data_IF_993213405499
#
_entry.id   IF_993213405499
#
_cell.length_a   1.000
_cell.length_b   1.000
_cell.length_c   1.000
_cell.angle_alpha   90.00
_cell.angle_beta   90.00
_cell.angle_gamma   90.00
#
_symmetry.space_group_name_H-M   'P 1'
#
loop_
_entity.id
_entity.type
_entity.pdbx_description
1 polymer ?
#
# COMPACT_ATOMS: atom_id res chain seq x y z
N UNK A 1 -37.88 29.75 -38.13
CA UNK A 1 -39.49 28.81 -38.33
C UNK A 1 -38.72 27.69 -39.12
N UNK A 2 -38.59 26.80 -38.47
CA UNK A 2 -39.52 25.25 -38.08
C UNK A 2 -39.27 24.68 -39.34
N UNK A 3 -38.85 23.26 -40.03
CA UNK A 3 -39.07 22.00 -39.15
C UNK A 3 -37.65 21.12 -39.53
N UNK A 4 -36.81 20.23 -38.86
CA UNK A 4 -37.11 19.23 -38.25
C UNK A 4 -37.44 17.67 -39.08
N UNK A 5 -36.37 17.32 -39.30
CA UNK A 5 -36.82 15.26 -39.74
C UNK A 5 -35.45 14.73 -39.32
N UNK A 6 -35.65 13.94 -38.12
CA UNK A 6 -35.03 13.32 -37.25
C UNK A 6 -35.00 11.75 -38.21
N UNK A 7 -34.26 10.84 -37.48
CA UNK A 7 -33.99 9.49 -37.21
C UNK A 7 -32.67 8.82 -37.57
N UNK A 8 -31.77 9.07 -36.06
CA UNK A 8 -31.72 8.23 -34.89
C UNK A 8 -31.02 6.82 -35.35
N UNK A 9 -29.65 6.35 -35.45
CA UNK A 9 -29.41 5.28 -34.35
C UNK A 9 -27.99 4.92 -34.59
N UNK A 10 -26.87 4.48 -33.35
CA UNK A 10 -26.28 4.22 -32.97
C UNK A 10 -24.73 4.48 -32.83
N UNK A 11 -24.50 5.78 -32.40
CA UNK A 11 -23.26 6.02 -31.71
C UNK A 11 -23.37 5.65 -30.38
N UNK A 12 -22.21 4.51 -30.58
CA UNK A 12 -21.72 3.80 -29.63
C UNK A 12 -20.41 4.76 -29.25
N UNK A 13 -20.71 5.67 -28.26
CA UNK A 13 -19.49 6.32 -27.61
C UNK A 13 -17.95 5.12 -27.47
N UNK A 14 -17.75 5.06 -28.56
CA UNK A 14 -16.01 4.82 -28.12
C UNK A 14 -14.77 5.54 -28.02
N UNK A 15 -15.15 5.87 -26.52
CA UNK A 15 -14.02 6.74 -25.88
C UNK A 15 -12.73 6.31 -26.29
N UNK A 16 -12.22 6.23 -27.86
CA UNK A 16 -10.56 6.04 -27.82
C UNK A 16 -9.88 7.10 -27.13
N UNK A 17 -9.38 6.89 -25.80
CA UNK A 17 -8.49 7.63 -25.61
C UNK A 17 -7.36 7.33 -25.79
N UNK A 18 -6.41 8.10 -27.00
CA UNK A 18 -4.67 8.22 -27.03
C UNK A 18 -3.85 7.62 -25.39
N UNK A 19 -3.54 6.40 -25.06
CA UNK A 19 -3.04 6.07 -23.77
C UNK A 19 -2.83 5.19 -22.95
N UNK A 20 -2.13 4.22 -23.55
CA UNK A 20 -1.28 3.28 -23.28
C UNK A 20 -0.65 2.59 -24.36
N UNK A 21 0.26 1.83 -23.85
CA UNK A 21 0.99 0.48 -24.87
C UNK A 21 2.34 -0.22 -24.33
N UNK A 22 1.95 -1.49 -24.42
CA UNK A 22 3.51 -1.93 -23.56
C UNK A 22 4.50 -2.11 -25.18
N UNK A 23 5.27 -1.69 -24.35
CA UNK A 23 6.26 -1.48 -24.87
C UNK A 23 7.79 -1.99 -25.04
N UNK A 24 7.93 -3.05 -23.61
CA UNK A 24 9.02 -3.78 -23.42
C UNK A 24 8.34 -4.90 -22.59
N UNK A 25 9.17 -6.17 -22.43
CA UNK A 25 9.03 -6.89 -21.49
C UNK A 25 10.47 -7.48 -21.14
N UNK A 26 10.36 -7.02 -19.18
CA UNK A 26 11.72 -7.82 -18.83
C UNK A 26 10.92 -8.97 -18.02
N UNK A 27 11.98 -9.65 -17.07
CA UNK A 27 11.41 -10.98 -16.17
C UNK A 27 10.18 -10.57 -15.77
N UNK A 28 10.10 -9.68 -14.87
CA UNK A 28 9.34 -9.39 -13.63
C UNK A 28 8.92 -7.93 -13.47
N UNK A 29 8.88 -7.54 -14.82
CA UNK A 29 8.48 -5.77 -15.37
C UNK A 29 8.24 -5.98 -16.61
N UNK A 30 6.85 -5.42 -16.92
CA UNK A 30 6.31 -4.79 -18.09
C UNK A 30 6.28 -3.31 -18.09
N UNK A 31 6.29 -2.94 -19.77
CA UNK A 31 6.87 -1.38 -19.41
C UNK A 31 5.71 -1.43 -20.65
N UNK A 32 5.11 0.13 -19.97
CA UNK A 32 3.59 0.82 -20.82
C UNK A 32 4.51 2.19 -20.93
N UNK A 33 3.95 2.52 -21.95
CA UNK A 33 3.85 4.08 -23.08
C UNK A 33 2.55 4.57 -22.39
N UNK A 34 2.61 5.80 -21.86
CA UNK A 34 1.06 6.66 -21.79
C UNK A 34 1.67 8.49 -22.15
N UNK A 35 0.61 8.87 -21.72
CA UNK A 35 0.49 10.01 -22.19
C UNK A 35 1.06 11.30 -21.30
N UNK A 36 0.97 10.66 -20.01
CA UNK A 36 1.61 11.17 -18.79
C UNK A 36 1.78 10.31 -17.89
N UNK A 37 3.20 9.91 -17.63
CA UNK A 37 3.20 9.78 -15.90
C UNK A 37 2.69 9.87 -14.63
N UNK A 38 2.38 11.37 -13.98
CA UNK A 38 1.01 11.14 -13.35
C UNK A 38 -0.05 9.81 -13.26
N UNK A 39 -0.33 9.69 -12.33
CA UNK A 39 -1.11 8.80 -11.70
C UNK A 39 -2.77 9.81 -11.75
N UNK A 40 -2.49 10.99 -11.82
CA UNK A 40 -3.75 12.45 -11.41
C UNK A 40 -4.45 11.85 -9.64
N UNK A 41 -5.27 12.48 -8.85
CA UNK A 41 -5.61 12.73 -8.54
C UNK A 41 -7.08 11.45 -8.02
N UNK A 42 -7.84 11.31 -9.13
CA UNK A 42 -8.81 10.66 -10.29
C UNK A 42 -8.43 9.19 -10.68
N UNK A 43 -9.25 8.31 -10.58
CA UNK A 43 -8.51 6.66 -10.84
C UNK A 43 -9.21 6.35 -12.26
N UNK A 44 -8.92 7.33 -13.12
CA UNK A 44 -9.17 7.42 -14.67
C UNK A 44 -7.96 6.90 -15.91
N UNK A 45 -6.62 7.73 -15.29
CA UNK A 45 -5.70 7.37 -15.41
C UNK A 45 -5.28 5.57 -15.29
N UNK A 46 -4.97 4.64 -14.03
CA UNK A 46 -4.97 3.94 -13.28
C UNK A 46 -6.22 3.16 -14.20
N UNK A 47 -6.84 2.84 -14.31
CA UNK A 47 -8.21 1.90 -14.91
C UNK A 47 -7.82 1.79 -16.82
N UNK A 48 -7.62 3.11 -17.02
CA UNK A 48 -6.85 2.58 -18.54
C UNK A 48 -5.65 2.41 -18.37
N UNK A 49 -4.43 1.96 -17.70
CA UNK A 49 -3.64 1.21 -17.95
C UNK A 49 -3.55 0.08 -17.35
N UNK A 50 -4.73 -0.08 -16.52
CA UNK A 50 -4.82 -1.69 -16.55
C UNK A 50 -6.06 -2.56 -17.15
N UNK A 51 -6.61 -1.87 -17.60
CA UNK A 51 -7.70 -2.17 -18.69
C UNK A 51 -6.50 -2.85 -20.13
N UNK A 52 -5.50 -1.80 -20.55
CA UNK A 52 -4.82 -1.83 -21.42
C UNK A 52 -3.86 -3.25 -21.07
N UNK A 53 -3.39 -2.91 -20.25
CA UNK A 53 -2.23 -4.45 -19.34
C UNK A 53 -2.90 -5.84 -19.66
N UNK A 54 -4.81 -5.87 -18.94
CA UNK A 54 -5.48 -6.67 -19.47
C UNK A 54 -6.04 -7.08 -20.94
N UNK A 55 -5.61 -6.26 -21.55
CA UNK A 55 -5.92 -6.61 -22.98
C UNK A 55 -4.75 -8.19 -23.27
N UNK A 56 -3.70 -7.88 -22.78
CA UNK A 56 -2.29 -8.57 -23.21
C UNK A 56 -2.00 -9.76 -22.19
N UNK A 57 -2.94 -9.41 -21.39
CA UNK A 57 -2.37 -10.80 -20.39
C UNK A 57 -3.56 -11.17 -19.78
N UNK A 58 -3.73 -12.39 -19.22
CA UNK A 58 -4.46 -13.19 -18.46
C UNK A 58 -4.83 -12.70 -17.28
N UNK A 59 -6.00 -12.64 -16.66
CA UNK A 59 -6.86 -12.45 -15.90
C UNK A 59 -6.42 -13.22 -14.74
N UNK A 60 -5.06 -13.63 -14.02
CA UNK A 60 -4.76 -13.88 -13.02
C UNK A 60 -3.59 -13.37 -12.38
N UNK A 61 -3.76 -12.13 -11.99
CA UNK A 61 -2.95 -11.38 -10.77
C UNK A 61 -3.38 -10.75 -10.13
N UNK A 62 -3.31 -11.40 -8.44
CA UNK A 62 -3.92 -10.35 -7.69
C UNK A 62 -3.36 -9.21 -6.92
N UNK A 63 -2.46 -8.53 -7.88
CA UNK A 63 -2.29 -7.13 -7.35
C UNK A 63 -1.47 -6.61 -8.89
N UNK A 64 -1.56 -5.48 -9.05
CA UNK A 64 -0.94 -4.63 -10.45
C UNK A 64 0.12 -3.44 -9.52
N UNK A 65 1.07 -3.14 -9.56
CA UNK A 65 1.99 -2.54 -9.00
C UNK A 65 2.25 -1.38 -10.36
N UNK A 66 1.92 -0.52 -10.37
CA UNK A 66 2.26 0.48 -11.07
C UNK A 66 3.38 1.73 -10.56
N UNK A 67 4.37 1.59 -11.18
CA UNK A 67 5.54 2.26 -11.26
C UNK A 67 5.88 3.43 -11.93
N UNK A 68 5.41 4.55 -11.91
CA UNK A 68 5.57 5.94 -12.26
C UNK A 68 7.35 6.28 -12.69
N UNK A 69 7.53 6.41 -13.88
CA UNK A 69 8.44 7.74 -13.75
C UNK A 69 8.68 9.25 -13.89
N UNK A 70 9.10 9.38 -12.68
CA UNK A 70 8.55 10.90 -12.41
C UNK A 70 10.06 11.79 -12.13
N UNK A 71 10.81 11.64 -12.90
CA UNK A 71 12.61 12.38 -12.07
C UNK A 71 12.24 13.96 -11.65
N UNK A 72 11.86 14.23 -12.18
CA UNK A 72 11.09 16.08 -11.15
C UNK A 72 10.12 15.52 -10.24
N UNK A 73 9.66 14.79 -9.57
CA UNK A 73 8.36 14.20 -8.99
C UNK A 73 9.13 14.05 -7.86
N UNK A 74 10.10 14.89 -6.99
CA UNK A 74 10.93 14.98 -5.94
C UNK A 74 10.97 16.51 -5.72
N UNK A 75 9.95 16.71 -4.16
CA UNK A 75 10.04 18.39 -3.83
C UNK A 75 9.04 18.90 -4.31
N UNK A 76 7.69 18.46 -4.18
CA UNK A 76 6.15 19.65 -3.59
C UNK A 76 5.69 18.87 -2.47
N UNK A 77 5.98 17.95 -1.74
CA UNK A 77 5.09 17.32 -0.57
C UNK A 77 4.20 18.21 0.24
N UNK A 78 4.09 19.51 0.13
CA UNK A 78 3.28 20.16 0.78
C UNK A 78 1.83 20.50 -0.33
N UNK A 79 1.13 19.52 -0.22
CA UNK A 79 -0.11 19.66 -0.53
C UNK A 79 -0.91 17.73 -1.17
N UNK A 80 -1.57 17.07 -0.33
CA UNK A 80 -2.00 15.37 -1.09
C UNK A 80 -1.07 14.88 -1.44
N UNK A 81 0.49 15.19 -0.97
CA UNK A 81 1.52 14.47 -1.81
C UNK A 81 1.67 12.65 -0.68
N UNK A 82 1.86 11.83 -1.62
CA UNK A 82 2.05 10.33 -1.27
C UNK A 82 2.92 9.76 -2.31
N UNK A 83 3.96 8.68 -1.29
CA UNK A 83 4.79 7.92 -1.85
C UNK A 83 4.14 6.41 -2.62
N UNK A 84 2.95 6.14 -2.02
CA UNK A 84 2.42 5.13 -2.19
C UNK A 84 0.83 5.38 -2.35
N UNK A 85 0.06 4.75 -2.87
CA UNK A 85 -1.65 4.59 -2.62
C UNK A 85 -2.32 3.48 -3.37
N UNK A 86 -2.47 2.37 -3.02
CA UNK A 86 -3.61 1.05 -2.42
C UNK A 86 -4.67 2.03 -2.90
N UNK A 87 -5.35 1.46 -4.39
CA UNK A 87 -6.57 0.99 -4.53
C UNK A 87 -6.87 -0.46 -4.43
N UNK A 88 -7.74 -0.76 -3.44
CA UNK A 88 -8.82 -2.07 -3.27
C UNK A 88 -9.59 -2.07 -5.01
N UNK A 89 -9.73 -2.78 -5.16
CA UNK A 89 -10.51 -3.26 -6.78
C UNK A 89 -11.76 -4.73 -5.95
N UNK A 90 -11.36 -5.34 -5.18
CA UNK A 90 -11.90 -6.93 -5.16
C UNK A 90 -11.70 -6.97 -3.52
N UNK A 91 -12.32 -7.41 -2.80
CA UNK A 91 -12.34 -7.88 -1.35
C UNK A 91 -13.69 -8.62 -1.18
N UNK A 92 -13.61 -9.83 -0.85
CA UNK A 92 -14.18 -11.16 -0.22
C UNK A 92 -13.91 -11.46 1.38
N UNK A 93 -13.31 -10.58 1.53
CA UNK A 93 -12.82 -10.86 3.48
C UNK A 93 -13.77 -10.26 4.51
N UNK A 94 -14.51 -11.26 4.65
CA UNK A 94 -15.24 -10.70 6.35
C UNK A 94 -14.16 -10.84 7.46
N UNK A 95 -14.88 -9.78 8.68
CA UNK A 95 -14.07 -9.99 10.01
C UNK A 95 -13.22 -9.15 10.32
N UNK A 96 -12.89 -8.49 8.78
CA UNK A 96 -11.61 -7.54 8.65
C UNK A 96 -12.23 -5.82 9.20
N UNK A 97 -13.37 -5.92 9.08
CA UNK A 97 -13.48 -4.25 8.94
C UNK A 97 -13.63 -3.48 7.41
N UNK A 98 -14.05 -4.10 6.80
CA UNK A 98 -13.81 -3.82 5.14
C UNK A 98 -15.35 -4.05 5.06
N UNK A 99 -15.70 -3.83 3.73
CA UNK A 99 -17.08 -3.85 2.89
C UNK A 99 -16.53 -5.24 2.38
N UNK A 100 -17.31 -6.04 1.77
CA UNK A 100 -17.13 -6.66 0.29
C UNK A 100 -17.13 -5.86 -0.96
N UNK A 101 -16.01 -6.11 -1.70
CA UNK A 101 -16.14 -4.99 -2.51
C UNK A 101 -15.77 -5.61 -4.32
N UNK A 102 -16.48 -6.17 -5.22
CA UNK A 102 -15.98 -5.93 -6.60
C UNK A 102 -16.26 -4.64 -7.67
N UNK A 103 -15.21 -4.43 -8.24
CA UNK A 103 -14.81 -2.94 -9.34
C UNK A 103 -14.39 -3.90 -10.35
N UNK A 104 -13.53 -5.13 -10.33
CA UNK A 104 -12.78 -5.48 -11.04
C UNK A 104 -12.68 -5.49 -12.60
N UNK A 105 -13.98 -5.61 -13.03
CA UNK A 105 -14.53 -5.28 -14.66
C UNK A 105 -14.18 -3.69 -15.18
N UNK A 106 -14.36 -2.86 -14.37
CA UNK A 106 -13.88 -1.52 -14.37
C UNK A 106 -11.75 -1.32 -14.65
N UNK A 107 -11.77 -2.14 -13.76
CA UNK A 107 -9.82 -2.54 -14.46
C UNK A 107 -9.63 -3.27 -15.39
N UNK A 108 -10.87 -4.33 -15.86
CA UNK A 108 -10.27 -5.55 -17.19
C UNK A 108 -9.98 -6.77 -16.17
N UNK A 109 -10.22 -6.38 -14.98
CA UNK A 109 -10.33 -8.23 -14.72
C UNK A 109 -11.31 -8.50 -14.42
N UNK A 110 -11.90 -9.69 -14.57
CA UNK A 110 -13.14 -10.64 -14.34
C UNK A 110 -13.37 -10.55 -12.94
N UNK A 111 -11.95 -11.26 -12.23
CA UNK A 111 -12.30 -12.37 -11.59
C UNK A 111 -10.86 -12.13 -10.21
N UNK A 112 -10.10 -11.81 -10.75
CA UNK A 112 -8.26 -12.22 -9.74
C UNK A 112 -8.11 -10.86 -9.20
N UNK A 113 -8.27 -9.37 -10.03
CA UNK A 113 -7.47 -8.38 -9.17
C UNK A 113 -7.67 -7.99 -8.14
N UNK A 114 -7.20 -7.92 -7.01
CA UNK A 114 -7.63 -7.52 -5.50
C UNK A 114 -7.20 -6.01 -5.48
N UNK A 115 -6.17 -5.69 -5.72
CA UNK A 115 -6.01 -4.48 -5.89
C UNK A 115 -5.04 -3.28 -6.44
N UNK A 116 -4.60 -2.51 -7.10
CA UNK A 116 -3.18 -1.84 -7.62
C UNK A 116 -2.62 -0.53 -6.49
N UNK A 117 -1.33 -1.00 -6.86
CA UNK A 117 -1.11 0.15 -6.59
C UNK A 117 -0.01 0.93 -6.74
N UNK A 118 0.08 2.44 -6.96
CA UNK A 118 0.49 3.64 -7.30
C UNK A 118 1.77 4.23 -6.65
N UNK A 119 2.89 3.76 -7.18
CA UNK A 119 4.23 4.18 -6.34
C UNK A 119 4.42 5.26 -7.48
N UNK A 120 4.89 6.13 -6.88
CA UNK A 120 5.24 7.74 -8.06
C UNK A 120 7.13 7.69 -8.27
N UNK A 121 7.65 6.62 -7.73
CA UNK A 121 8.89 6.90 -8.29
C UNK A 121 9.55 4.93 -7.78
N UNK A 122 10.70 4.52 -9.08
CA UNK A 122 10.79 3.08 -8.42
C UNK A 122 11.22 2.77 -7.16
N UNK A 123 12.50 4.05 -6.92
CA UNK A 123 12.69 3.59 -5.42
C UNK A 123 11.96 3.00 -4.34
N UNK A 124 10.39 3.49 -4.37
CA UNK A 124 9.35 3.23 -3.65
C UNK A 124 8.47 1.46 -3.63
N UNK A 125 9.63 0.91 -4.55
CA UNK A 125 9.16 -0.79 -4.80
C UNK A 125 9.99 -1.69 -3.24
N UNK A 126 11.26 -0.49 -3.07
CA UNK A 126 12.44 -1.73 -2.14
C UNK A 126 12.17 -0.81 -0.80
N UNK A 127 11.48 0.37 -0.56
CA UNK A 127 11.40 0.67 0.49
C UNK A 127 10.06 0.35 1.23
N UNK A 128 9.84 0.92 2.75
CA UNK A 128 8.80 0.36 3.19
C UNK A 128 7.05 0.92 2.37
N UNK A 129 7.29 1.83 1.75
CA UNK A 129 5.92 2.11 1.26
C UNK A 129 5.50 0.66 0.58
N UNK A 130 6.09 -0.46 -0.19
CA UNK A 130 5.27 -1.20 -1.22
C UNK A 130 4.80 -2.19 0.14
N UNK A 131 5.64 -2.14 1.15
CA UNK A 131 4.85 -3.05 1.57
C UNK A 131 3.59 -2.32 2.78
N UNK A 132 3.69 -1.27 3.02
CA UNK A 132 2.48 -0.24 3.76
C UNK A 132 1.55 -0.26 3.06
N UNK A 133 1.84 -0.08 1.90
CA UNK A 133 0.14 -0.20 0.56
C UNK A 133 -0.16 -1.12 0.31
N UNK A 134 0.54 -2.58 0.22
CA UNK A 134 0.06 -3.71 -0.02
C UNK A 134 -1.08 -3.99 1.18
N UNK A 135 -0.83 -3.40 2.50
CA UNK A 135 -1.48 -3.80 3.96
C UNK A 135 -2.73 -3.31 3.78
N UNK A 136 -2.83 -2.03 3.21
CA UNK A 136 -4.25 -1.61 3.05
C UNK A 136 -5.38 -2.72 1.68
N UNK A 137 -5.19 -3.53 1.55
CA UNK A 137 -5.71 -4.80 0.92
C UNK A 137 -6.66 -5.03 1.78
N UNK A 138 -6.21 -5.34 3.24
CA UNK A 138 -6.92 -5.79 4.76
C UNK A 138 -7.02 -4.84 5.79
N UNK A 139 -6.49 -3.69 5.54
CA UNK A 139 -7.75 -2.66 6.60
C UNK A 139 -7.67 -1.25 5.67
N UNK A 140 -9.01 -0.88 5.71
CA UNK A 140 -9.89 -0.19 5.44
C UNK A 140 -9.87 1.29 6.30
N UNK A 141 -10.34 2.44 6.03
CA UNK A 141 -11.38 3.76 7.06
C UNK A 141 -11.93 3.36 7.97
N UNK A 142 -12.80 1.75 7.90
CA UNK A 142 -13.15 1.64 8.76
C UNK A 142 -12.60 0.92 9.69
N UNK A 143 -13.32 1.36 11.34
CA UNK A 143 -12.36 1.21 12.39
C UNK A 143 -12.50 0.12 12.97
N UNK A 144 -11.22 -1.00 12.95
CA UNK A 144 -11.10 -2.19 13.15
C UNK A 144 -10.84 -1.73 14.78
N UNK A 145 -10.04 -0.64 15.16
CA UNK A 145 -9.61 -0.67 16.48
C UNK A 145 -9.92 1.60 16.05
N UNK A 146 -10.44 2.26 17.29
CA UNK A 146 -10.51 3.78 17.14
C UNK A 146 -9.11 4.03 16.57
N UNK A 147 -9.15 5.04 15.79
CA UNK A 147 -8.39 5.88 15.01
C UNK A 147 -8.41 7.08 14.50
N UNK A 148 -7.75 8.14 15.11
CA UNK A 148 -7.93 9.37 14.71
C UNK A 148 -7.14 9.55 13.22
N UNK A 149 -6.65 8.31 12.36
CA UNK A 149 -5.90 8.62 11.40
C UNK A 149 -6.43 7.74 10.37
N UNK A 150 -7.36 7.92 9.17
CA UNK A 150 -8.04 7.13 8.25
C UNK A 150 -7.26 6.22 7.42
N UNK A 151 -7.22 4.93 7.71
CA UNK A 151 -6.52 3.67 6.94
C UNK A 151 -5.20 3.65 7.71
N UNK A 152 -5.09 3.87 9.09
CA UNK A 152 -3.92 3.81 9.46
C UNK A 152 -3.93 3.58 11.23
N UNK A 153 -3.14 2.66 11.81
CA UNK A 153 -3.44 2.25 13.55
C UNK A 153 -3.58 3.71 14.82
N UNK A 154 -3.15 4.61 13.77
CA UNK A 154 -3.32 6.06 15.02
C UNK A 154 -2.23 6.14 16.12
N UNK A 155 -2.59 6.79 17.14
CA UNK A 155 -2.55 6.28 18.18
C UNK A 155 -2.22 5.25 19.48
N UNK A 156 -1.89 4.46 18.65
CA UNK A 156 -2.09 2.91 19.27
C UNK A 156 -1.01 1.94 18.82
N UNK A 157 -0.56 0.90 19.64
CA UNK A 157 0.69 -0.27 20.12
C UNK A 157 0.37 -0.99 18.61
N UNK A 158 -0.24 -0.30 17.79
CA UNK A 158 0.02 -1.86 16.90
C UNK A 158 1.10 -2.15 16.16
N UNK A 159 2.24 -0.91 16.11
CA UNK A 159 3.72 -0.97 15.74
C UNK A 159 3.72 -1.88 14.38
N UNK A 160 3.12 -1.62 13.15
CA UNK A 160 3.31 -2.11 12.08
C UNK A 160 3.25 -1.93 10.50
N UNK A 161 3.25 -2.02 9.78
CA UNK A 161 3.03 -1.04 8.35
C UNK A 161 2.18 -0.12 8.34
N UNK A 162 1.21 -0.19 8.63
CA UNK A 162 -0.08 1.13 8.94
C UNK A 162 0.03 1.76 10.16
N UNK A 163 1.31 1.98 11.01
CA UNK A 163 1.47 2.53 11.34
C UNK A 163 1.17 2.33 13.30
N UNK A 164 1.44 3.32 13.92
CA UNK A 164 1.17 2.92 15.64
C UNK A 164 2.29 3.12 16.11
N UNK A 165 3.00 2.68 17.18
CA UNK A 165 4.36 2.63 17.48
C UNK A 165 4.28 1.32 18.64
N UNK A 166 5.59 0.90 19.03
CA UNK A 166 5.90 -0.51 19.93
C UNK A 166 5.31 -0.12 21.18
N UNK A 167 4.75 -1.18 22.04
CA UNK A 167 4.18 -1.02 23.14
C UNK A 167 5.63 -0.29 23.95
N UNK A 168 6.81 -1.36 24.15
CA UNK A 168 7.99 -1.15 24.97
C UNK A 168 8.26 0.42 25.06
N UNK A 169 8.19 0.97 23.53
CA UNK A 169 8.64 2.52 23.64
C UNK A 169 7.73 3.35 24.40
N UNK A 170 6.15 2.95 24.49
CA UNK A 170 5.60 4.18 25.27
C UNK A 170 5.85 4.66 26.74
N UNK A 171 5.98 5.69 26.64
CA UNK A 171 6.25 6.41 28.00
C UNK A 171 5.23 7.36 28.73
N UNK A 172 5.00 7.02 29.29
CA UNK A 172 4.09 7.92 30.12
C UNK A 172 4.35 9.25 30.77
N UNK A 173 3.54 10.38 30.26
CA UNK A 173 4.69 11.67 30.80
C UNK A 173 3.60 12.56 32.29
N UNK A 174 2.92 11.94 32.65
CA UNK A 174 1.87 12.48 33.49
C UNK A 174 0.72 13.03 32.09
N UNK A 175 -0.01 13.77 33.17
CA UNK A 175 -1.13 14.56 32.86
C UNK A 175 -2.22 14.33 31.60
N UNK A 176 -2.18 12.91 31.21
CA UNK A 176 -2.70 12.35 30.05
C UNK A 176 -1.61 12.31 28.55
N UNK A 177 -0.36 12.66 29.24
CA UNK A 177 0.23 13.05 27.96
C UNK A 177 1.32 11.62 27.86
N UNK A 178 1.82 11.34 27.23
CA UNK A 178 2.45 10.13 26.39
C UNK A 178 3.56 10.70 25.51
N UNK A 179 4.87 10.01 25.53
CA UNK A 179 5.55 9.42 23.93
C UNK A 179 6.01 8.28 24.21
N UNK A 180 6.10 7.99 22.40
CA UNK A 180 6.21 6.76 21.92
C UNK A 180 7.72 7.13 21.03
N UNK A 181 8.19 5.97 20.59
CA UNK A 181 9.28 6.00 19.58
C UNK A 181 8.49 5.54 18.35
N UNK A 182 9.15 4.93 17.55
CA UNK A 182 8.83 4.46 16.16
C UNK A 182 7.59 4.99 16.28
N UNK A 183 7.22 5.69 14.97
CA UNK A 183 5.42 5.69 15.12
C UNK A 183 5.33 5.47 13.49
N UNK A 184 5.15 4.45 13.01
CA UNK A 184 4.92 4.72 11.46
C UNK A 184 3.62 4.68 10.73
N UNK A 185 3.72 5.13 9.69
CA UNK A 185 4.62 5.80 8.80
C UNK A 185 5.08 6.98 9.12
N UNK A 186 4.64 7.77 9.83
CA UNK A 186 5.46 8.96 10.24
C UNK A 186 6.80 9.17 10.34
N UNK A 187 7.21 7.58 10.90
CA UNK A 187 8.91 8.09 11.47
C UNK A 187 9.53 6.67 10.40
N UNK A 188 9.32 6.62 9.01
CA UNK A 188 9.84 5.76 8.11
C UNK A 188 10.97 5.81 7.82
N UNK A 189 12.10 5.99 9.28
CA UNK A 189 13.15 5.95 8.45
C UNK A 189 13.97 4.54 8.86
N UNK A 190 12.72 3.35 9.28
CA UNK A 190 13.17 1.88 9.73
C UNK A 190 12.03 1.45 9.51
N UNK A 191 12.26 0.38 8.32
CA UNK A 191 11.53 -0.77 7.90
C UNK A 191 10.95 -1.99 9.16
N UNK A 192 9.86 -1.61 9.28
CA UNK A 192 9.05 -2.72 10.29
C UNK A 192 8.36 -4.43 9.51
N UNK A 193 8.21 -5.48 9.98
CA UNK A 193 7.52 -5.89 9.75
C UNK A 193 6.22 -5.89 9.76
N UNK A 194 5.20 -6.59 9.32
CA UNK A 194 4.02 -6.42 9.41
C UNK A 194 3.32 -7.32 11.03
N UNK A 195 2.74 -6.19 12.04
CA UNK A 195 2.35 -6.53 13.21
C UNK A 195 1.13 -7.57 13.34
N UNK A 196 1.44 -8.53 14.59
CA UNK A 196 0.40 -9.61 14.72
C UNK A 196 -0.96 -9.65 14.43
N UNK A 197 -1.93 -8.36 14.71
CA UNK A 197 -3.33 -7.83 14.18
C UNK A 197 -3.36 -7.95 12.73
N UNK A 198 -2.25 -6.66 11.96
CA UNK A 198 -2.12 -7.27 10.55
C UNK A 198 -1.95 -8.30 9.99
N UNK A 199 -1.59 -8.71 10.21
CA UNK A 199 -0.98 -10.67 9.95
C UNK A 199 -1.97 -10.87 10.29
N UNK A 200 -2.98 -11.19 11.57
CA UNK A 200 -4.88 -11.71 11.76
C UNK A 200 -5.55 -11.48 10.56
N UNK A 201 -5.54 -9.50 10.40
CA UNK A 201 -6.38 -9.93 8.83
C UNK A 201 -5.88 -10.01 7.83
N UNK A 202 -4.61 -9.95 7.81
CA UNK A 202 -4.41 -10.80 6.07
C UNK A 202 -4.61 -12.12 6.50
N UNK A 203 -4.85 -13.00 7.00
CA UNK A 203 -4.84 -14.42 7.48
C UNK A 203 -3.97 -15.25 7.74
N UNK A 204 -3.04 -14.98 7.99
CA UNK A 204 -1.55 -15.20 8.18
C UNK A 204 -1.20 -16.35 9.18
N UNK A 205 -1.63 -15.51 10.18
CA UNK A 205 -1.71 -16.07 12.20
C UNK A 205 -3.26 -15.95 12.70
N UNK A 206 -3.41 -16.90 13.43
CA UNK A 206 -4.75 -17.96 14.53
C UNK A 206 -4.72 -16.27 15.29
N UNK A 207 -5.78 -15.94 15.66
CA UNK A 207 -6.24 -14.94 16.92
C UNK A 207 -5.59 -15.20 17.86
N UNK A 208 -5.22 -16.40 18.55
CA UNK A 208 -4.45 -16.46 19.62
C UNK A 208 -2.97 -16.12 19.59
N UNK A 209 -2.72 -15.63 18.38
CA UNK A 209 -1.36 -15.22 18.42
C UNK A 209 -1.22 -13.53 18.15
N UNK A 210 -2.49 -12.75 18.29
CA UNK A 210 -2.45 -11.44 18.56
C UNK A 210 -2.40 -11.12 19.91
N UNK A 211 -1.22 -10.44 20.15
CA UNK A 211 -1.35 -9.53 21.63
C UNK A 211 -2.57 -8.46 21.57
N UNK A 212 -2.46 -8.27 23.01
CA UNK A 212 -3.68 -6.63 23.41
C UNK A 212 -3.10 -5.97 22.98
N UNK A 213 -3.84 -5.00 22.23
CA UNK A 213 -3.31 -3.71 21.55
C UNK A 213 -3.68 -2.09 22.89
N UNK A 214 -2.93 -1.45 22.84
CA UNK A 214 -2.79 -0.55 23.70
C UNK A 214 -3.62 0.72 22.99
N UNK A 215 -4.85 1.57 23.04
CA UNK A 215 -5.10 2.06 22.14
C UNK A 215 -5.38 3.88 23.09
N UNK A 216 -5.14 5.15 22.61
CA UNK A 216 -5.01 6.30 22.78
C UNK A 216 -6.30 6.78 21.64
N UNK A 217 -7.73 6.47 22.44
CA UNK A 217 -9.29 7.28 21.93
C UNK A 217 -8.74 8.77 21.78
N UNK A 218 -9.55 8.86 20.84
CA UNK A 218 -8.89 10.42 20.37
C UNK A 218 -7.57 11.23 20.84
N UNK A 219 -6.53 10.23 20.54
CA UNK A 219 -5.13 10.88 20.39
C UNK A 219 -4.93 12.06 19.41
N UNK A 220 -4.17 12.73 20.30
CA UNK A 220 -3.69 13.98 19.24
C UNK A 220 -2.07 14.15 19.35
N UNK A 221 -1.47 14.88 18.30
CA UNK A 221 -0.15 15.29 18.76
C UNK A 221 0.14 16.64 19.35
N UNK A 222 0.98 16.63 20.63
CA UNK A 222 1.19 17.60 21.37
C UNK A 222 2.07 18.61 20.53
N UNK A 223 1.61 20.05 19.99
CA UNK A 223 1.98 20.68 19.06
C UNK A 223 2.92 21.70 19.98
N UNK A 224 4.14 21.79 19.31
CA UNK A 224 4.98 22.93 20.02
C UNK A 224 5.23 24.23 19.36
N UNK A 225 5.97 24.90 19.60
CA UNK A 225 6.36 26.47 19.19
C UNK A 225 6.35 26.59 17.30
N UNK A 226 5.82 27.48 17.12
CA UNK A 226 6.17 28.29 15.74
C UNK A 226 7.30 28.09 15.49
N UNK A 227 7.87 27.64 14.34
CA UNK A 227 9.48 28.01 13.70
C UNK A 227 9.54 28.32 12.37
N UNK A 228 9.56 29.27 11.69
CA UNK A 228 9.95 29.73 9.93
C UNK A 228 8.26 29.32 9.87
N UNK A 229 6.82 29.59 10.04
CA UNK A 229 6.16 29.88 9.32
C UNK A 229 5.98 27.98 9.46
N UNK A 230 6.44 27.16 10.36
CA UNK A 230 5.55 25.46 10.19
C UNK A 230 5.74 25.33 12.18
N UNK A 231 4.33 24.83 12.47
CA UNK A 231 4.07 23.65 13.87
C UNK A 231 5.08 22.67 13.75
N UNK A 232 5.87 22.36 14.64
CA UNK A 232 6.07 20.64 15.00
C UNK A 232 5.50 20.10 15.81
N UNK A 233 6.01 19.24 16.24
CA UNK A 233 5.13 18.02 17.28
C UNK A 233 6.22 18.27 18.34
N UNK A 234 5.62 18.23 19.87
CA UNK A 234 6.32 18.39 20.88
C UNK A 234 7.08 17.09 21.19
N UNK A 235 8.08 17.32 21.06
CA UNK A 235 9.32 16.18 21.27
C UNK A 235 9.82 15.63 23.12
N UNK A 236 9.99 14.76 23.54
CA UNK A 236 10.26 14.06 25.06
C UNK A 236 11.79 14.83 25.42
N UNK A 237 12.84 14.54 26.12
CA UNK A 237 14.26 14.27 26.38
C UNK A 237 15.08 13.40 24.91
N UNK A 238 14.30 12.23 25.03
CA UNK A 238 14.90 11.42 24.11
C UNK A 238 14.68 11.95 22.66
N UNK A 239 13.79 12.61 22.61
CA UNK A 239 13.62 13.38 20.57
C UNK A 239 12.21 12.26 20.19
N UNK A 240 11.89 11.68 21.28
CA UNK A 240 10.02 10.93 21.13
C UNK A 240 9.47 11.84 20.89
N UNK A 241 7.88 11.51 19.86
CA UNK A 241 7.02 12.81 19.47
C UNK A 241 5.73 12.77 20.96
N UNK A 242 5.58 13.35 21.42
CA UNK A 242 4.49 13.81 22.40
C UNK A 242 3.04 13.65 21.96
N UNK A 243 2.15 13.01 22.36
CA UNK A 243 0.69 12.71 22.10
C UNK A 243 -0.26 13.07 23.94
N UNK A 244 -0.92 13.81 23.06
CA UNK A 244 -2.35 13.29 24.81
C UNK A 244 -3.39 12.38 24.32
N UNK A 245 -3.82 11.54 25.00
CA UNK A 245 -5.19 10.89 25.32
C UNK A 245 -6.18 11.25 26.58
N UNK A 246 -7.09 11.14 26.22
CA UNK A 246 -7.80 11.73 27.39
C UNK A 246 -8.44 9.99 27.82
N UNK A 247 -8.70 9.21 26.97
CA UNK A 247 -9.22 7.79 27.34
C UNK A 247 -8.20 6.75 26.52
N UNK A 248 -7.83 5.63 27.27
CA UNK A 248 -7.35 4.76 26.59
C UNK A 248 -7.85 3.29 26.72
N UNK A 249 -8.28 2.52 26.25
CA UNK A 249 -8.55 1.61 26.16
C UNK A 249 -7.74 0.27 25.72
N UNK A 250 -8.05 -1.05 26.07
CA UNK A 250 -7.13 -2.45 25.69
C UNK A 250 -8.47 -2.85 24.91
N UNK A 251 -7.51 -3.22 23.29
CA UNK A 251 -8.54 -4.15 22.37
C UNK A 251 -7.95 -5.37 22.69
N UNK A 252 -8.73 -6.86 23.13
CA UNK A 252 -8.21 -7.87 22.72
C UNK A 252 -8.36 -8.32 21.08
N UNK A 253 -8.17 -9.62 20.81
CA UNK A 253 -8.81 -10.03 19.60
C UNK A 253 -10.14 -10.40 19.53
N UNK A 254 -10.78 -10.97 20.76
CA UNK A 254 -11.71 -11.26 21.25
C UNK A 254 -12.47 -9.95 21.07
N UNK A 255 -12.11 -8.94 21.79
CA UNK A 255 -13.41 -7.61 21.36
C UNK A 255 -13.55 -7.51 19.76
N UNK A 256 -11.95 -7.22 18.81
CA UNK A 256 -12.38 -7.56 17.64
C UNK A 256 -13.23 -8.13 17.17
N UNK A 257 -12.92 -9.48 16.94
CA UNK A 257 -13.71 -10.40 16.50
C UNK A 257 -15.28 -10.47 17.56
N UNK A 258 -16.00 -10.11 18.38
CA UNK A 258 -17.26 -10.02 18.65
C UNK A 258 -17.59 -8.74 17.87
N UNK A 259 -17.14 -8.11 17.46
CA UNK A 259 -17.39 -6.49 17.02
C UNK A 259 -17.38 -6.82 15.59
N UNK A 260 -16.89 -7.60 14.66
CA UNK A 260 -16.66 -7.49 13.35
C UNK A 260 -16.89 -8.87 12.57
N UNK A 261 -17.02 -10.49 13.76
CA UNK A 261 -17.44 -11.70 13.42
C UNK A 261 -15.99 -12.35 12.80
N UNK A 262 -15.53 -13.30 13.11
CA UNK A 262 -14.17 -13.90 13.41
C UNK A 262 -13.80 -13.76 11.62
N UNK A 263 -12.59 -13.18 11.29
CA UNK A 263 -12.16 -13.10 9.95
C UNK A 263 -12.65 -14.67 8.87
N UNK A 264 -12.57 -14.13 7.56
CA UNK A 264 -13.30 -15.71 7.11
C UNK A 264 -13.19 -15.29 5.39
N UNK A 265 -12.32 -16.07 4.82
CA UNK A 265 -11.74 -17.44 5.58
C UNK A 265 -10.76 -16.98 6.25
N UNK A 266 -11.14 -18.25 6.99
CA UNK A 266 -10.30 -18.13 8.55
C UNK A 266 -8.36 -18.34 8.14
N UNK A 267 -7.33 -18.04 9.21
CA UNK A 267 -5.84 -18.57 8.51
C UNK A 267 -5.61 -19.51 7.80
N UNK A 268 -5.86 -20.52 8.02
CA UNK A 268 -5.74 -22.23 7.77
C UNK A 268 -6.42 -22.23 6.55
N UNK A 269 -7.22 -21.16 5.95
CA UNK A 269 -7.67 -21.50 4.29
C UNK A 269 -7.37 -20.03 3.58
N UNK A 270 -6.85 -19.02 4.41
CA UNK A 270 -6.36 -17.61 3.37
C UNK A 270 -5.15 -18.15 2.62
N UNK A 271 -5.36 -17.64 1.10
CA UNK A 271 -4.36 -17.51 0.37
C UNK A 271 -3.14 -16.82 1.44
N UNK A 272 -1.92 -17.32 0.96
CA UNK A 272 -1.00 -17.14 1.12
C UNK A 272 0.15 -16.90 0.12
N UNK A 273 -0.35 -17.38 -1.06
CA UNK A 273 0.93 -16.99 -2.37
C UNK A 273 -0.42 -16.07 -3.03
N UNK A 274 0.51 -15.00 -3.85
CA UNK A 274 0.14 -13.79 -4.42
C UNK A 274 1.04 -13.85 -5.97
N UNK A 275 0.07 -13.66 -6.55
CA UNK A 275 0.54 -13.22 -7.94
C UNK A 275 0.44 -11.81 -8.04
N UNK A 276 1.43 -11.30 -8.42
CA UNK A 276 2.28 -9.34 -8.46
C UNK A 276 2.90 -9.35 -9.87
N UNK A 277 2.03 -8.63 -10.89
CA UNK A 277 2.62 -7.63 -11.97
C UNK A 277 3.15 -6.44 -11.17
N UNK A 278 4.27 -5.99 -12.17
CA UNK A 278 4.76 -4.69 -12.22
C UNK A 278 5.12 -4.07 -13.47
N UNK A 279 4.26 -2.71 -13.22
CA UNK A 279 4.26 -2.08 -14.86
C UNK A 279 4.99 -0.87 -14.27
N UNK A 280 5.77 -0.42 -15.08
CA UNK A 280 6.87 0.75 -15.41
C UNK A 280 6.09 1.70 -16.43
N UNK A 281 5.61 2.46 -16.03
CA UNK A 281 5.25 3.75 -16.75
C UNK A 281 5.65 4.90 -17.39
N UNK A 282 5.90 5.34 -18.36
CA UNK A 282 6.89 6.15 -19.05
C UNK A 282 5.59 7.12 -20.08
N UNK A 283 6.52 7.95 -20.56
CA UNK A 283 5.99 9.37 -21.43
C UNK A 283 6.19 9.30 -23.20
N UNK A 284 7.08 7.94 -23.60
CA UNK A 284 7.45 7.71 -24.92
C UNK A 284 9.12 7.86 -25.14
N UNK A 285 9.98 8.66 -24.59
CA UNK A 285 11.06 9.15 -24.56
C UNK A 285 12.24 7.97 -24.45
N UNK A 286 12.34 6.82 -25.51
CA UNK A 286 13.34 6.24 -25.39
C UNK A 286 14.71 6.26 -25.74
N UNK A 287 15.51 5.49 -24.86
CA UNK A 287 15.97 4.43 -24.30
C UNK A 287 15.87 5.06 -22.91
N UNK A 288 15.21 4.20 -21.42
CA UNK A 288 15.15 4.12 -20.29
C UNK A 288 16.81 3.89 -20.02
N UNK A 289 16.99 4.52 -19.00
CA UNK A 289 18.42 4.19 -18.50
C UNK A 289 18.50 3.17 -18.10
N UNK A 290 19.04 1.67 -18.72
CA UNK A 290 19.20 0.48 -18.95
C UNK A 290 19.22 -0.08 -17.47
N UNK A 291 20.23 1.10 -16.55
CA UNK A 291 20.76 0.86 -15.48
C UNK A 291 19.31 1.23 -14.13
N UNK A 292 18.21 2.08 -14.57
CA UNK A 292 17.02 2.12 -13.89
C UNK A 292 16.11 1.07 -13.97
N UNK A 293 15.62 -0.19 -15.42
CA UNK A 293 15.31 -0.68 -15.57
C UNK A 293 15.68 -1.99 -14.71
N UNK A 294 16.92 -2.01 -14.93
CA UNK A 294 17.81 -2.77 -14.17
C UNK A 294 17.86 -2.98 -12.56
N UNK A 295 17.97 -1.39 -12.21
CA UNK A 295 17.59 -1.17 -10.80
C UNK A 295 16.42 -1.83 -9.55
N UNK A 296 15.63 -1.25 -11.26
CA UNK A 296 14.02 -1.53 -10.60
C UNK A 296 13.77 -2.92 -10.62
N UNK A 297 13.99 -3.58 -11.74
CA UNK A 297 13.68 -4.91 -11.64
C UNK A 297 14.82 -5.91 -10.36
N UNK A 298 15.66 -5.46 -10.39
CA UNK A 298 16.61 -6.02 -8.89
C UNK A 298 15.75 -5.51 -7.51
N UNK A 299 15.32 -4.26 -7.63
CA UNK A 299 14.43 -4.23 -6.31
C UNK A 299 12.97 -5.58 -5.84
N UNK A 300 12.30 -5.22 -7.40
CA UNK A 300 11.78 -6.26 -7.69
C UNK A 300 11.83 -7.91 -7.21
N UNK A 301 12.79 -8.12 -7.69
CA UNK A 301 13.38 -9.65 -7.50
C UNK A 301 13.76 -9.87 -5.45
N UNK A 302 14.46 -8.25 -4.77
CA UNK A 302 14.97 -8.26 -3.68
C UNK A 302 13.67 -8.56 -2.85
N UNK A 303 12.50 -8.02 -3.38
CA UNK A 303 10.83 -7.69 -3.11
C UNK A 303 10.16 -8.90 -2.62
N UNK A 304 10.03 -9.70 -3.66
CA UNK A 304 9.77 -11.13 -4.07
C UNK A 304 10.11 -12.24 -3.32
N UNK A 305 11.78 -11.92 -3.34
CA UNK A 305 12.49 -13.40 -2.69
C UNK A 305 11.53 -14.02 -1.60
N UNK A 306 11.68 -15.66 -1.90
CA UNK A 306 11.29 -16.50 -0.42
C UNK A 306 12.61 -16.22 0.31
N UNK A 307 13.28 -15.18 0.80
CA UNK A 307 14.32 -15.72 1.84
C UNK A 307 14.77 -14.14 2.36
N UNK A 308 15.71 -14.65 2.91
CA UNK A 308 16.54 -13.23 3.67
C UNK A 308 16.94 -12.00 2.21
N UNK A 309 16.48 -11.06 2.63
CA UNK A 309 16.99 -10.01 1.35
C UNK A 309 18.65 -10.08 1.69
N UNK A 310 19.58 -9.55 0.45
CA UNK A 310 21.39 -9.96 0.47
C UNK A 310 21.38 -8.58 1.38
N UNK A 311 22.63 -9.00 1.99
CA UNK A 311 23.28 -8.10 3.14
C UNK A 311 24.26 -6.96 2.69
N UNK A 312 24.77 -6.98 1.62
CA UNK A 312 25.15 -6.31 0.31
C UNK A 312 24.10 -5.20 0.59
N UNK A 313 23.00 -5.44 -0.04
CA UNK A 313 22.02 -4.83 -0.39
C UNK A 313 21.50 -3.38 0.76
N UNK A 314 21.29 -4.03 2.16
CA UNK A 314 21.76 -3.81 3.56
C UNK A 314 22.47 -2.75 3.57
N UNK A 315 23.97 -3.08 3.67
CA UNK A 315 25.25 -2.22 3.58
C UNK A 315 24.82 -1.09 2.44
N UNK A 316 24.75 -1.05 1.50
CA UNK A 316 24.91 -0.25 0.29
C UNK A 316 23.51 0.62 0.20
N UNK A 317 22.52 0.20 0.36
CA UNK A 317 21.74 0.74 1.29
C UNK A 317 21.39 1.72 2.73
N UNK A 318 22.51 1.25 3.42
CA UNK A 318 22.62 1.78 4.58
C UNK A 318 21.79 1.66 5.79
N UNK A 319 20.97 0.65 5.18
CA UNK A 319 19.86 0.44 6.02
C UNK A 319 19.91 -1.02 6.90
N UNK A 320 19.93 -1.05 8.43
CA UNK A 320 19.95 -2.19 8.91
C UNK A 320 18.59 -3.24 9.09
N UNK A 321 17.92 -2.89 8.93
CA UNK A 321 15.98 -3.71 9.01
C UNK A 321 15.13 -3.13 7.48
N UNK A 322 15.66 -3.20 6.37
CA UNK A 322 14.64 -3.94 5.41
C UNK A 322 14.25 -4.85 4.91
N UNK A 323 12.74 -4.74 5.64
CA UNK A 323 11.88 -6.36 4.89
C UNK A 323 11.84 -6.39 3.51
N UNK A 324 11.83 -7.64 2.95
CA UNK A 324 11.30 -8.08 1.70
C UNK A 324 9.44 -8.76 2.38
N UNK A 325 8.49 -8.65 0.95
CA UNK A 325 7.62 -9.38 1.66
C UNK A 325 7.48 -10.82 2.66
N UNK A 326 8.51 -11.60 2.12
CA UNK A 326 8.60 -13.00 3.08
C UNK A 326 9.08 -12.49 4.37
N UNK A 327 10.24 -11.57 4.64
CA UNK A 327 10.38 -11.52 5.89
C UNK A 327 9.49 -11.01 6.27
N UNK A 328 8.81 -9.64 6.24
CA UNK A 328 7.67 -9.17 7.16
C UNK A 328 6.57 -9.82 7.33
N UNK A 329 6.63 -11.23 6.70
CA UNK A 329 5.28 -11.58 7.11
C UNK A 329 5.65 -12.84 7.80
N UNK A 330 6.88 -12.67 8.39
CA UNK A 330 7.36 -14.01 8.83
C UNK A 330 7.99 -15.27 8.09
N UNK A 331 7.89 -15.28 7.29
CA UNK A 331 7.87 -16.06 6.42
C UNK A 331 6.68 -16.89 5.80
N UNK A 332 5.58 -16.76 6.33
CA UNK A 332 4.16 -17.61 6.27
C UNK A 332 3.46 -16.78 4.83
N UNK A 333 4.07 -15.70 4.29
CA UNK A 333 3.31 -15.66 2.78
C UNK A 333 4.53 -14.73 1.63
N UNK A 334 4.13 -14.88 0.68
CA UNK A 334 5.10 -14.60 -0.88
C UNK A 334 4.47 -14.32 -1.74
N UNK A 335 5.36 -13.39 -2.56
CA UNK A 335 4.78 -13.05 -3.73
C UNK A 335 5.35 -13.59 -5.23
N UNK A 336 4.76 -14.12 -6.08
CA UNK A 336 5.39 -14.37 -7.15
C UNK A 336 5.25 -13.54 -7.99
N UNK A 337 6.35 -13.16 -8.82
CA UNK A 337 6.50 -12.68 -10.13
C UNK A 337 6.68 -12.96 -11.34
N UNK A 338 6.90 -12.62 -12.25
CA UNK A 338 6.85 -13.72 -13.81
C UNK A 338 6.54 -14.29 -14.02
N UNK A 339 5.50 -14.98 -14.80
CA UNK A 339 5.35 -15.62 -15.55
C UNK A 339 4.15 -15.10 -17.07
N UNK A 340 5.05 -14.27 -17.12
CA UNK A 340 4.01 -12.98 -18.38
C UNK A 340 3.94 -13.65 -19.45
N UNK A 341 4.33 -15.27 -19.50
CA UNK A 341 4.69 -15.88 -21.13
C UNK A 341 2.81 -16.09 -21.45
N UNK A 342 1.84 -15.91 -20.90
CA UNK A 342 0.69 -15.54 -21.43
C UNK A 342 0.49 -13.99 -22.01
N UNK A 343 1.25 -13.40 -23.02
CA UNK A 343 1.12 -12.43 -23.43
C UNK A 343 0.57 -13.13 -24.80
N UNK A 344 -0.57 -12.40 -24.43
CA UNK A 344 -2.15 -12.90 -26.07
C UNK A 344 -1.55 -11.70 -27.42
N UNK A 345 -1.14 -12.26 -28.40
CA UNK A 345 -1.07 -11.48 -29.46
C UNK A 345 -1.94 -10.73 -29.99
#
# INVERSE_FOLDING_TARGET
MLIFVALVSGCGYRYFLPGASVTQHLENLVVMETSKTDFGPNMTRTISICREFYRHYEDEFDVLVLIAHNPEYIEDLWGDGYSGRMKVVRNAVAGIGVETLDIGNLFGSEHRLKGVVRLVHPKHVFDETLLHELMHLWKSDLDVIPSTEQGHWGFSSVGGQLGGFQLDDLRSLGDGKYSAGNFAPQRALESVPYSPLEMYLAGWIPPSEVSDIWVAEDGSWLMSKWIKGRRYVQKDAEGNRVFKARKISTWTIERIVDKLGPRSPSFEHSQKEFRVAFVYVTTGRAPREELELASTEFYIRQFTKKGPVSTWLKGVLKVDSRYNFWEATRGIASIETGDLQSFRH
#
